data_IF_187903486361
#
_entry.id   IF_187903486361
#
_cell.length_a   1.000
_cell.length_b   1.000
_cell.length_c   1.000
_cell.angle_alpha   90.00
_cell.angle_beta   90.00
_cell.angle_gamma   90.00
#
_symmetry.space_group_name_H-M   'P 1'
#
loop_
_entity.id
_entity.type
_entity.pdbx_description
1 polymer ?
#
# COMPACT_ATOMS: atom_id res chain seq x y z
N UNK A 1 13.84 3.69 -16.97
CA UNK A 1 14.57 2.99 -15.90
C UNK A 1 13.43 3.07 -14.84
N UNK A 2 12.56 1.88 -14.46
CA UNK A 2 11.48 1.99 -13.87
C UNK A 2 11.67 1.30 -12.31
N UNK A 3 12.27 1.79 -11.46
CA UNK A 3 12.45 1.39 -9.68
C UNK A 3 10.94 1.18 -9.47
N UNK A 4 10.89 -0.01 -9.78
CA UNK A 4 9.57 -0.58 -9.11
C UNK A 4 9.95 -1.38 -7.58
N UNK A 5 10.39 -0.35 -6.82
CA UNK A 5 9.86 -1.42 -4.87
C UNK A 5 9.39 -0.49 -4.14
N UNK A 6 8.27 -0.75 -3.84
CA UNK A 6 7.69 -0.64 -2.45
C UNK A 6 8.61 -0.57 -1.18
N UNK A 7 9.64 -1.10 -1.65
CA UNK A 7 10.99 -1.31 -0.05
C UNK A 7 12.09 -0.50 -0.51
N UNK A 8 11.76 1.13 -0.99
CA UNK A 8 12.16 2.56 -0.83
C UNK A 8 12.16 3.08 -0.10
N UNK A 9 11.24 2.78 0.81
CA UNK A 9 11.20 3.14 1.97
C UNK A 9 11.90 3.34 3.80
N UNK A 10 12.83 2.47 3.27
CA UNK A 10 13.97 1.91 4.27
C UNK A 10 15.64 2.53 4.02
N UNK A 11 15.22 4.22 3.94
CA UNK A 11 16.95 4.84 3.99
C UNK A 11 17.48 4.44 5.60
N UNK A 12 18.81 4.30 5.54
CA UNK A 12 19.95 4.71 6.27
C UNK A 12 20.47 5.76 5.90
N UNK A 13 21.52 6.10 6.58
CA UNK A 13 23.15 7.24 6.63
C UNK A 13 23.68 6.12 6.37
N UNK A 14 24.30 6.32 5.47
CA UNK A 14 25.53 5.45 4.87
C UNK A 14 26.97 6.11 6.18
N UNK A 15 27.57 5.34 6.58
CA UNK A 15 28.13 5.80 7.89
C UNK A 15 29.23 6.28 7.49
N UNK A 16 29.47 7.54 7.64
CA UNK A 16 30.65 8.27 7.63
C UNK A 16 30.86 9.08 6.14
N UNK A 17 29.56 9.15 5.57
CA UNK A 17 28.74 10.16 4.32
C UNK A 17 27.67 11.05 5.08
N UNK A 18 27.11 11.72 4.00
CA UNK A 18 25.86 12.51 4.31
C UNK A 18 24.73 11.94 2.73
N UNK A 19 25.10 10.83 2.06
CA UNK A 19 24.11 10.02 1.67
C UNK A 19 23.06 8.51 2.48
N UNK A 20 22.04 8.90 2.14
CA UNK A 20 20.85 7.50 2.61
C UNK A 20 20.81 6.87 1.33
N UNK A 21 21.20 5.65 1.76
CA UNK A 21 20.99 4.61 0.98
C UNK A 21 19.85 3.42 1.40
N UNK A 22 19.57 2.80 0.50
CA UNK A 22 18.46 1.92 0.39
C UNK A 22 19.42 0.34 0.65
N UNK A 23 18.85 -0.92 1.39
CA UNK A 23 19.13 -2.06 1.20
C UNK A 23 19.83 -2.81 -0.72
N UNK A 24 19.40 -1.93 -1.81
CA UNK A 24 19.55 -2.26 -2.62
C UNK A 24 20.92 -1.44 -3.04
N UNK A 25 20.55 -0.22 -3.27
CA UNK A 25 21.54 0.46 -3.89
C UNK A 25 22.95 1.13 -2.37
N UNK A 26 23.08 -0.04 -1.30
CA UNK A 26 23.93 0.67 -0.58
C UNK A 26 25.49 -0.14 -0.65
N UNK A 27 25.31 -1.83 -2.03
CA UNK A 27 26.58 -1.68 -2.20
C UNK A 27 27.17 -1.01 -3.42
N UNK A 28 26.20 -0.20 -4.62
CA UNK A 28 26.53 0.72 -5.28
C UNK A 28 27.09 2.18 -4.69
N UNK A 29 26.95 2.28 -3.77
CA UNK A 29 26.96 3.62 -2.90
C UNK A 29 28.31 3.64 -2.00
N UNK A 30 28.73 2.56 -1.50
CA UNK A 30 29.71 2.42 -1.00
C UNK A 30 31.16 1.71 -1.51
N UNK A 31 30.67 1.20 -3.14
CA UNK A 31 31.67 0.65 -3.95
C UNK A 31 32.54 2.31 -4.13
N UNK A 32 31.37 3.31 -4.04
CA UNK A 32 31.45 4.74 -5.29
C UNK A 32 32.58 5.59 -4.21
N UNK A 33 31.95 5.62 -2.83
CA UNK A 33 32.48 6.73 -1.63
C UNK A 33 33.32 6.24 -0.92
N UNK A 34 33.23 4.62 -0.34
CA UNK A 34 34.28 4.45 0.47
C UNK A 34 34.97 3.04 -0.04
N UNK A 35 35.06 2.79 -1.37
CA UNK A 35 35.67 1.84 -1.97
C UNK A 35 35.65 0.25 -1.38
N UNK A 36 34.27 -0.09 -1.06
CA UNK A 36 33.94 -1.25 -0.21
C UNK A 36 33.01 -2.08 -1.67
N UNK A 37 34.11 -3.33 -1.96
CA UNK A 37 33.42 -3.81 -3.04
C UNK A 37 32.87 -4.81 -3.08
N UNK A 38 32.95 -5.44 -2.18
CA UNK A 38 31.21 -6.94 -1.41
C UNK A 38 31.04 -6.62 -0.42
N UNK A 39 29.53 -7.27 -0.58
CA UNK A 39 29.41 -7.42 0.79
C UNK A 39 29.45 -7.74 2.17
N UNK A 40 30.47 -8.22 2.26
CA UNK A 40 31.65 -9.08 2.78
C UNK A 40 32.23 -7.67 3.69
N UNK A 41 32.75 -6.87 2.76
CA UNK A 41 33.56 -5.93 3.14
C UNK A 41 33.06 -4.61 3.77
N UNK A 42 31.83 -4.81 3.80
CA UNK A 42 30.60 -4.34 4.25
C UNK A 42 30.42 -4.81 5.65
N UNK A 43 29.85 -5.63 5.74
CA UNK A 43 29.66 -6.54 6.97
C UNK A 43 30.75 -6.30 8.17
N UNK A 44 32.46 -6.52 7.48
CA UNK A 44 33.74 -6.04 8.26
C UNK A 44 33.51 -4.87 8.57
N UNK A 45 32.90 -3.88 8.01
CA UNK A 45 33.16 -2.38 8.30
C UNK A 45 32.52 -1.97 8.88
N UNK A 46 31.07 -2.44 8.95
CA UNK A 46 29.65 -1.83 9.56
C UNK A 46 29.17 -2.66 10.33
N UNK A 47 29.76 -4.07 10.43
CA UNK A 47 28.95 -4.65 11.03
C UNK A 47 27.46 -5.46 10.45
N UNK A 48 27.78 -6.91 10.80
CA UNK A 48 26.28 -7.56 10.51
C UNK A 48 25.56 -6.76 10.83
N UNK A 49 24.75 -6.31 11.75
CA UNK A 49 23.98 -5.76 12.59
C UNK A 49 23.45 -4.30 12.03
N UNK A 50 24.58 -3.41 11.36
CA UNK A 50 24.42 -1.95 10.44
C UNK A 50 23.37 -2.78 9.16
N UNK A 51 24.01 -4.24 8.50
CA UNK A 51 23.51 -5.13 7.09
C UNK A 51 22.19 -5.27 7.34
N UNK A 52 21.58 -5.94 8.52
CA UNK A 52 20.49 -6.17 8.73
C UNK A 52 19.65 -5.03 9.50
N UNK A 53 19.87 -4.49 10.13
CA UNK A 53 18.91 -3.45 10.79
C UNK A 53 18.15 -2.05 9.91
N UNK A 54 18.30 -2.09 8.65
CA UNK A 54 17.35 -1.93 8.11
C UNK A 54 16.16 -2.37 8.12
N UNK A 55 15.98 -3.79 8.70
CA UNK A 55 14.89 -4.19 9.02
C UNK A 55 14.44 -4.38 10.64
N UNK A 56 15.74 -4.30 10.64
CA UNK A 56 15.50 -5.22 12.40
C UNK A 56 15.03 -3.61 13.48
N UNK A 57 15.17 -2.37 12.85
CA UNK A 57 14.38 -1.78 13.40
C UNK A 57 12.86 -1.60 13.69
N UNK A 58 12.15 -1.96 13.04
CA UNK A 58 10.99 -2.32 13.22
C UNK A 58 10.36 -3.76 13.31
N UNK A 59 11.62 -4.62 13.65
CA UNK A 59 10.70 -5.70 14.25
C UNK A 59 11.40 -5.52 16.08
N UNK A 60 10.29 -5.02 16.91
CA UNK A 60 10.93 -5.35 18.24
C UNK A 60 11.08 -6.99 18.95
N UNK A 61 12.24 -7.22 19.55
CA UNK A 61 12.71 -8.35 20.09
C UNK A 61 12.90 -9.64 18.98
N UNK A 62 13.38 -9.06 17.75
CA UNK A 62 13.30 -9.96 16.90
C UNK A 62 14.92 -11.00 16.80
N UNK A 63 15.50 -10.97 17.67
CA UNK A 63 16.38 -12.00 18.35
C UNK A 63 15.61 -13.28 19.07
N UNK A 64 14.39 -12.80 19.58
CA UNK A 64 13.85 -13.57 20.42
C UNK A 64 12.46 -14.29 19.39
N UNK A 65 12.72 -14.00 17.71
CA UNK A 65 12.08 -15.14 17.00
C UNK A 65 12.53 -15.97 16.51
N UNK A 66 12.35 -17.21 15.92
CA UNK A 66 12.90 -18.09 15.36
C UNK A 66 12.99 -17.27 13.59
N UNK A 67 14.32 -17.68 13.15
CA UNK A 67 14.81 -17.16 12.21
C UNK A 67 14.16 -17.54 10.97
N UNK A 68 13.42 -18.32 11.06
CA UNK A 68 12.18 -18.41 9.63
C UNK A 68 10.90 -17.44 9.58
N UNK A 69 10.08 -17.12 10.51
CA UNK A 69 9.26 -16.17 11.05
C UNK A 69 9.75 -15.03 10.95
N UNK A 70 11.17 -14.62 11.34
CA UNK A 70 11.81 -12.87 10.65
C UNK A 70 12.08 -13.33 9.26
N UNK A 71 12.41 -14.05 8.90
CA UNK A 71 11.94 -14.08 7.21
C UNK A 71 10.48 -13.63 6.51
N UNK A 72 9.73 -14.73 7.16
CA UNK A 72 8.22 -14.19 6.91
C UNK A 72 7.72 -12.73 6.74
N UNK A 73 8.27 -12.32 8.59
CA UNK A 73 7.76 -10.79 8.67
C UNK A 73 8.31 -10.00 7.78
N UNK A 74 9.39 -10.47 7.32
CA UNK A 74 10.14 -9.57 6.58
C UNK A 74 9.06 -9.64 4.83
N UNK A 75 8.89 -11.02 4.13
CA UNK A 75 8.42 -11.03 2.56
C UNK A 75 6.56 -10.28 3.24
N UNK A 76 6.31 -10.27 4.80
CA UNK A 76 4.85 -9.49 4.73
C UNK A 76 5.12 -8.20 4.79
N UNK A 77 6.01 -7.49 5.39
CA UNK A 77 6.46 -6.39 5.29
C UNK A 77 6.60 -5.78 4.00
N UNK A 78 7.59 -5.98 3.33
CA UNK A 78 7.23 -5.97 1.62
C UNK A 78 5.90 -5.46 0.62
N UNK A 79 5.08 -6.34 1.02
CA UNK A 79 3.61 -6.52 0.30
C UNK A 79 2.84 -5.70 1.42
N UNK A 80 2.77 -5.12 2.96
CA UNK A 80 2.15 -4.89 3.52
C UNK A 80 1.39 -3.49 2.75
N UNK A 81 0.23 -2.94 3.11
CA UNK A 81 0.04 -1.63 2.83
C UNK A 81 -0.03 -0.51 3.71
N UNK A 82 0.98 0.06 3.37
CA UNK A 82 1.42 1.27 4.00
C UNK A 82 0.26 2.51 4.75
N UNK A 83 0.41 2.71 5.73
CA UNK A 83 -0.35 3.93 6.00
C UNK A 83 0.93 5.24 5.91
N UNK A 84 0.17 5.90 4.99
CA UNK A 84 1.32 7.15 3.95
C UNK A 84 0.34 8.18 4.26
N UNK A 85 0.99 9.40 4.71
CA UNK A 85 0.30 10.85 4.22
C UNK A 85 -0.82 10.95 2.84
N UNK A 86 -1.76 10.87 2.92
CA UNK A 86 -3.05 11.44 1.46
C UNK A 86 -1.90 12.40 0.44
N UNK A 87 -1.07 13.22 1.07
CA UNK A 87 0.06 13.48 0.06
C UNK A 87 0.89 12.70 -1.23
N UNK A 88 1.46 12.16 -0.45
CA UNK A 88 2.45 11.08 -0.72
C UNK A 88 2.01 9.55 -1.81
N UNK A 89 0.82 9.42 -1.85
CA UNK A 89 -0.27 8.61 -2.41
C UNK A 89 -0.29 8.87 -3.69
N UNK A 90 -0.15 10.26 -3.94
CA UNK A 90 -0.09 10.84 -5.54
C UNK A 90 0.91 10.68 -6.28
N UNK A 91 2.13 10.35 -5.60
CA UNK A 91 4.08 9.54 -6.30
C UNK A 91 3.62 8.61 -6.50
N UNK A 92 3.16 7.95 -6.33
CA UNK A 92 2.89 6.11 -6.24
C UNK A 92 1.76 5.92 -6.91
N UNK A 93 0.75 6.69 -7.57
CA UNK A 93 -0.48 6.41 -8.81
C UNK A 93 -0.34 5.21 -9.92
N UNK A 94 1.12 5.07 -10.50
CA UNK A 94 1.76 4.56 -11.76
C UNK A 94 1.75 3.29 -11.51
N UNK A 95 1.56 2.42 -9.94
CA UNK A 95 1.79 1.32 -9.52
C UNK A 95 0.30 0.61 -9.17
N UNK A 96 -0.39 -0.13 -9.44
CA UNK A 96 -1.51 -0.88 -8.37
C UNK A 96 -0.93 -0.98 -7.42
N UNK A 97 -1.42 0.00 -6.91
CA UNK A 97 -1.25 -0.02 -5.04
C UNK A 97 -2.40 0.57 -3.74
N UNK A 98 -2.20 0.06 -3.11
CA UNK A 98 -2.64 0.17 -1.56
C UNK A 98 -2.22 1.25 -1.03
N UNK A 99 -3.06 2.07 0.14
CA UNK A 99 -2.36 3.11 1.25
C UNK A 99 -3.32 3.37 2.03
N UNK A 100 -3.23 3.64 3.21
CA UNK A 100 -4.39 4.36 4.00
C UNK A 100 -3.93 5.58 3.72
N UNK A 101 -5.48 6.14 3.31
CA UNK A 101 -5.54 7.78 2.97
C UNK A 101 -5.57 8.47 3.85
N UNK A 102 -6.17 8.02 5.31
CA UNK A 102 -5.84 8.75 6.36
C UNK A 102 -5.86 7.59 7.51
N UNK A 103 -4.89 8.71 8.34
CA UNK A 103 -4.01 8.36 9.73
C UNK A 103 -5.14 8.36 10.88
N UNK A 104 -5.72 6.93 11.27
CA UNK A 104 -6.37 7.12 12.27
C UNK A 104 -6.17 7.04 14.01
N UNK A 105 -6.76 7.09 14.88
CA UNK A 105 -6.00 7.05 15.82
C UNK A 105 -5.25 6.04 16.52
N UNK A 106 -5.61 4.79 15.46
CA UNK A 106 -4.89 3.37 15.76
C UNK A 106 -3.76 3.69 15.31
N UNK A 107 -3.69 4.10 14.27
CA UNK A 107 -1.81 4.69 13.67
C UNK A 107 -0.71 4.93 14.59
N UNK A 108 0.07 4.54 14.68
CA UNK A 108 1.53 5.17 15.54
C UNK A 108 2.98 5.00 14.33
N UNK A 109 3.74 6.06 14.45
CA UNK A 109 4.46 5.87 13.94
C UNK A 109 5.63 5.00 14.47
N UNK A 110 6.07 3.92 14.06
CA UNK A 110 7.20 2.52 14.34
C UNK A 110 8.56 3.57 14.23
N UNK A 111 9.36 4.45 14.11
CA UNK A 111 10.24 5.32 14.66
C UNK A 111 9.80 6.88 14.41
N UNK A 112 11.04 7.45 15.13
CA UNK A 112 10.31 8.62 15.25
C UNK A 112 11.17 9.72 14.07
N UNK A 113 10.96 10.33 12.96
CA UNK A 113 11.89 10.94 11.86
C UNK A 113 12.57 11.77 12.55
N UNK A 114 13.97 11.81 12.03
CA UNK A 114 15.17 13.18 11.97
C UNK A 114 14.04 14.47 11.84
N UNK A 115 15.14 15.11 12.29
CA UNK A 115 14.36 16.93 12.16
C UNK A 115 15.40 17.11 10.89
N UNK A 116 15.70 16.49 9.91
CA UNK A 116 16.53 16.76 8.32
C UNK A 116 15.35 17.49 7.32
N UNK A 117 13.97 17.59 7.80
CA UNK A 117 13.18 18.11 6.61
C UNK A 117 12.62 16.69 5.32
N UNK A 118 13.49 15.09 6.06
CA UNK A 118 13.21 14.72 4.83
C UNK A 118 12.38 13.58 5.56
N UNK A 119 13.44 13.04 6.23
CA UNK A 119 12.80 12.25 7.38
C UNK A 119 11.33 11.78 7.87
N UNK A 120 10.20 13.26 7.96
CA UNK A 120 9.23 13.56 8.26
C UNK A 120 8.12 12.55 7.33
N UNK A 121 8.75 12.88 6.26
CA UNK A 121 8.04 12.58 4.90
C UNK A 121 7.31 11.49 4.30
N UNK A 122 8.30 10.50 5.47
CA UNK A 122 8.70 8.64 4.85
C UNK A 122 8.40 8.04 6.41
N UNK A 123 7.88 8.78 7.71
CA UNK A 123 7.39 8.39 8.45
C UNK A 123 6.12 7.11 8.64
N UNK A 124 7.02 5.69 8.73
CA UNK A 124 6.44 4.19 8.59
C UNK A 124 5.25 4.79 10.02
N UNK A 125 3.68 4.75 9.61
CA UNK A 125 2.50 4.64 10.39
C UNK A 125 2.33 3.07 10.59
N UNK A 126 1.92 2.51 11.41
CA UNK A 126 1.46 1.47 11.71
C UNK A 126 0.05 0.90 12.83
N UNK A 127 -0.85 0.06 12.44
CA UNK A 127 -2.06 0.09 13.17
C UNK A 127 -1.45 -0.42 14.50
N UNK A 128 -1.51 0.21 15.49
CA UNK A 128 -1.00 -0.38 17.09
C UNK A 128 -2.90 -0.54 17.45
N UNK A 129 -3.19 -1.75 17.93
CA UNK A 129 -4.12 -2.49 18.63
C UNK A 129 -4.87 -2.83 19.35
N UNK A 130 -5.46 -3.38 20.25
CA UNK A 130 -5.47 -4.07 21.20
C UNK A 130 -5.74 -5.82 20.60
N UNK A 131 -4.68 -6.58 21.38
CA UNK A 131 -5.10 -7.93 20.67
C UNK A 131 -5.20 -8.92 22.15
N UNK A 132 -6.02 -9.57 22.05
CA UNK A 132 -6.06 -10.95 22.82
C UNK A 132 -6.31 -12.32 22.57
N UNK A 133 -4.80 -13.18 23.00
CA UNK A 133 -4.74 -13.99 22.62
C UNK A 133 -5.88 -15.54 23.35
N UNK A 134 -6.73 -15.85 22.59
CA UNK A 134 -7.57 -16.85 22.90
C UNK A 134 -8.43 -17.48 21.88
N UNK A 135 -8.99 -18.71 22.17
CA UNK A 135 -9.91 -19.33 21.07
C UNK A 135 -11.53 -18.35 21.26
N UNK A 136 -11.81 -18.59 20.12
CA UNK A 136 -12.78 -17.81 19.56
C UNK A 136 -13.84 -18.37 19.32
N UNK A 137 -14.83 -19.10 19.28
CA UNK A 137 -16.18 -19.52 18.28
C UNK A 137 -15.33 -20.64 17.10
N UNK A 138 -14.52 -21.28 17.37
CA UNK A 138 -13.67 -21.84 16.18
C UNK A 138 -13.48 -20.90 14.89
N UNK A 139 -13.15 -19.55 14.81
CA UNK A 139 -13.30 -18.42 14.14
C UNK A 139 -11.59 -18.15 14.12
N UNK A 140 -10.76 -18.40 15.15
CA UNK A 140 -9.85 -18.24 15.61
C UNK A 140 -8.83 -19.37 15.34
N UNK A 141 -9.56 -20.53 14.49
CA UNK A 141 -8.85 -21.78 14.08
C UNK A 141 -8.03 -21.61 12.84
N UNK A 142 -7.12 -22.01 12.74
CA UNK A 142 -6.43 -22.28 11.36
C UNK A 142 -5.53 -21.15 10.89
N UNK A 143 -5.62 -20.20 12.15
CA UNK A 143 -4.41 -18.68 11.57
C UNK A 143 -5.90 -17.76 11.29
N UNK A 144 -6.87 -18.05 11.41
CA UNK A 144 -8.14 -17.29 11.76
C UNK A 144 -7.65 -16.41 12.62
N UNK A 145 -7.76 -14.86 12.15
CA UNK A 145 -7.83 -13.77 13.28
C UNK A 145 -9.39 -12.78 13.33
N UNK A 146 -9.94 -12.84 14.61
CA UNK A 146 -11.08 -12.26 14.76
C UNK A 146 -10.82 -10.78 15.08
N UNK A 147 -11.49 -9.94 13.83
CA UNK A 147 -11.70 -8.58 14.60
C UNK A 147 -13.52 -7.69 14.52
N UNK A 148 -13.06 -6.64 15.32
CA UNK A 148 -14.71 -5.93 15.61
C UNK A 148 -14.67 -4.79 14.48
N UNK A 149 -16.19 -4.87 13.88
CA UNK A 149 -15.85 -4.50 12.83
C UNK A 149 -16.66 -3.29 12.85
N UNK A 150 -15.97 -2.11 14.22
CA UNK A 150 -15.65 -0.60 13.91
C UNK A 150 -14.21 -0.39 14.15
N UNK A 151 -13.38 -1.25 13.99
CA UNK A 151 -12.10 -0.72 14.06
C UNK A 151 -11.98 -0.71 13.07
N UNK A 152 -11.58 0.48 12.62
CA UNK A 152 -11.22 1.08 10.98
C UNK A 152 -9.43 1.31 10.72
N UNK A 153 -8.96 0.59 11.50
CA UNK A 153 -7.35 0.62 11.33
C UNK A 153 -6.90 0.07 10.50
N UNK A 154 -7.46 -0.50 9.39
CA UNK A 154 -7.13 -1.79 8.52
C UNK A 154 -7.71 -1.03 7.19
N UNK A 155 -8.20 -0.31 7.23
CA UNK A 155 -9.25 0.78 5.93
C UNK A 155 -8.27 0.97 5.19
N UNK A 156 -8.05 1.42 3.77
CA UNK A 156 -6.83 1.64 2.85
C UNK A 156 -7.74 1.99 1.47
N UNK A 157 -7.19 2.46 0.67
CA UNK A 157 -7.62 3.24 -0.60
C UNK A 157 -6.62 2.78 -1.87
N UNK A 158 -7.27 2.49 -3.08
CA UNK A 158 -6.52 1.58 -4.07
C UNK A 158 -6.39 2.38 -5.13
N UNK A 159 -5.18 2.55 -5.54
CA UNK A 159 -5.05 3.19 -6.67
C UNK A 159 -4.74 2.38 -8.07
N UNK A 160 -5.55 3.09 -9.08
CA UNK A 160 -5.81 2.23 -10.13
C UNK A 160 -5.90 2.73 -11.78
N UNK A 161 -4.76 2.96 -12.45
CA UNK A 161 -4.25 3.84 -13.46
C UNK A 161 -4.99 2.46 -14.98
N UNK A 162 -5.84 3.11 -15.11
CA UNK A 162 -6.55 3.17 -16.27
C UNK A 162 -5.91 3.38 -17.65
N UNK A 163 -5.54 2.77 -19.21
CA UNK A 163 -5.18 3.35 -19.88
C UNK A 163 -5.93 2.32 -21.58
N UNK A 164 -6.20 4.01 -22.23
CA UNK A 164 -7.03 3.92 -22.92
C UNK A 164 -6.41 4.64 -24.45
N UNK A 165 -6.04 3.29 -25.47
CA UNK A 165 -5.95 3.86 -26.78
C UNK A 165 -6.91 4.71 -27.37
N UNK A 166 -6.03 5.67 -27.96
CA UNK A 166 -7.15 6.37 -28.63
C UNK A 166 -6.67 6.91 -29.96
N UNK A 167 -7.70 6.75 -30.85
CA UNK A 167 -7.64 7.11 -32.40
C UNK A 167 -8.09 7.77 -33.22
N UNK A 168 -7.53 9.08 -33.23
CA UNK A 168 -8.23 10.04 -33.68
C UNK A 168 -7.38 11.05 -34.45
N UNK A 169 -7.79 12.01 -35.49
CA UNK A 169 -7.13 13.14 -36.33
C UNK A 169 -6.89 14.47 -35.63
N UNK A 170 -7.38 14.87 -34.50
CA UNK A 170 -7.98 16.47 -34.02
C UNK A 170 -6.92 16.51 -32.76
N UNK A 171 -7.68 17.17 -32.02
CA UNK A 171 -7.84 17.78 -30.48
C UNK A 171 -8.92 16.56 -30.05
N UNK A 172 -8.29 15.82 -28.36
CA UNK A 172 -8.85 15.33 -28.06
C UNK A 172 -8.86 15.54 -26.20
N UNK A 173 -10.27 16.04 -26.02
CA UNK A 173 -10.44 16.19 -24.39
C UNK A 173 -11.32 15.39 -23.70
N UNK A 174 -11.05 15.05 -22.57
CA UNK A 174 -11.27 14.11 -21.28
C UNK A 174 -11.52 15.23 -20.42
N UNK A 175 -13.96 14.73 -20.44
CA UNK A 175 -14.10 15.32 -19.19
C UNK A 175 -14.27 14.29 -18.27
N UNK A 176 -13.68 14.58 -17.16
CA UNK A 176 -13.82 13.61 -16.22
C UNK A 176 -15.06 13.79 -15.22
N UNK A 177 -15.71 13.08 -14.91
CA UNK A 177 -17.03 12.52 -13.78
C UNK A 177 -16.73 13.32 -12.79
N UNK A 178 -16.93 15.00 -12.46
CA UNK A 178 -17.12 15.18 -11.30
C UNK A 178 -18.19 14.97 -9.97
N UNK A 179 -18.02 14.03 -8.96
CA UNK A 179 -19.33 13.93 -7.99
C UNK A 179 -19.00 12.80 -7.27
N UNK A 180 -19.98 12.39 -5.92
CA UNK A 180 -20.06 11.96 -5.07
C UNK A 180 -20.29 10.43 -5.50
N UNK A 181 -19.88 8.88 -5.08
CA UNK A 181 -19.88 7.85 -5.50
C UNK A 181 -21.86 7.32 -5.48
N UNK A 182 -22.47 7.87 -5.33
CA UNK A 182 -24.07 7.58 -5.52
C UNK A 182 -24.46 7.69 -6.72
N UNK A 183 -23.75 7.77 -7.99
CA UNK A 183 -24.29 7.89 -9.44
C UNK A 183 -23.21 6.70 -10.17
N UNK A 184 -23.29 5.99 -10.17
CA UNK A 184 -22.24 4.67 -10.01
C UNK A 184 -21.07 4.60 -11.05
N UNK A 185 -21.73 4.87 -12.68
CA UNK A 185 -21.25 4.29 -13.85
C UNK A 185 -20.22 5.04 -14.69
N UNK A 186 -20.45 6.33 -14.73
CA UNK A 186 -20.00 7.40 -15.81
C UNK A 186 -17.99 8.02 -15.23
N UNK A 187 -18.02 7.49 -15.66
CA UNK A 187 -15.88 7.68 -15.54
C UNK A 187 -16.01 9.32 -16.21
N UNK A 188 -16.32 9.33 -17.11
CA UNK A 188 -16.11 10.91 -17.96
C UNK A 188 -16.66 10.64 -19.64
N UNK A 189 -16.36 11.95 -20.34
CA UNK A 189 -16.85 11.43 -21.33
C UNK A 189 -15.64 12.44 -22.32
N UNK A 190 -15.18 11.25 -23.25
CA UNK A 190 -14.43 11.92 -24.23
C UNK A 190 -14.91 12.57 -25.57
N UNK A 191 -14.28 13.75 -25.70
CA UNK A 191 -15.12 14.66 -26.83
C UNK A 191 -13.22 14.49 -27.85
N UNK A 192 -13.77 14.57 -28.90
CA UNK A 192 -12.53 15.18 -30.53
C UNK A 192 -13.35 15.92 -31.03
N UNK A 193 -12.25 16.88 -31.68
CA UNK A 193 -12.54 17.99 -32.60
C UNK A 193 -12.03 17.78 -34.21
N UNK A 194 -12.51 16.50 -34.96
CA UNK A 194 -12.06 16.39 -36.03
C UNK A 194 -13.02 15.64 -36.84
N UNK A 195 -12.24 15.09 -38.16
CA UNK A 195 -13.53 14.79 -39.32
C UNK A 195 -13.66 13.42 -39.01
N UNK A 196 -12.63 12.45 -38.65
CA UNK A 196 -12.59 10.81 -38.37
C UNK A 196 -13.30 10.55 -37.16
N UNK A 197 -14.38 9.53 -37.36
CA UNK A 197 -14.80 9.21 -35.88
C UNK A 197 -13.98 8.64 -34.62
N UNK A 198 -13.74 8.69 -33.94
CA UNK A 198 -13.36 8.59 -32.70
C UNK A 198 -13.26 7.28 -32.07
N UNK A 199 -12.17 6.64 -31.95
CA UNK A 199 -11.75 5.04 -31.56
C UNK A 199 -11.22 5.47 -30.00
N UNK A 200 -11.87 4.52 -29.38
CA UNK A 200 -11.26 4.33 -27.96
C UNK A 200 -11.50 2.63 -27.98
N UNK A 201 -10.09 2.55 -27.29
CA UNK A 201 -9.76 1.06 -27.33
C UNK A 201 -9.04 0.87 -25.40
N UNK A 202 -10.27 0.85 -24.55
CA UNK A 202 -9.57 0.44 -23.52
C UNK A 202 -8.55 -0.60 -22.63
N UNK A 203 -7.61 -0.83 -22.46
CA UNK A 203 -6.73 -1.55 -22.04
C UNK A 203 -7.46 -2.67 -20.56
N UNK A 204 -8.25 -2.06 -20.34
CA UNK A 204 -8.75 -2.26 -18.39
C UNK A 204 -10.26 -3.11 -18.83
N UNK A 205 -10.54 -4.39 -18.09
CA UNK A 205 -11.50 -4.58 -17.56
C UNK A 205 -12.88 -3.85 -16.91
N UNK A 206 -12.41 -3.04 -16.24
CA UNK A 206 -12.86 -2.23 -15.29
C UNK A 206 -13.88 -1.33 -16.03
N UNK A 207 -13.25 -0.89 -17.26
CA UNK A 207 -13.94 0.27 -17.98
C UNK A 207 -15.06 0.10 -19.64
N UNK A 208 -15.51 -0.17 -19.73
CA UNK A 208 -16.17 -0.40 -21.35
C UNK A 208 -16.39 1.11 -21.71
N UNK A 209 -17.00 1.34 -23.58
CA UNK A 209 -17.00 2.48 -23.75
C UNK A 209 -18.40 2.68 -24.45
N UNK A 210 -18.99 3.68 -24.33
CA UNK A 210 -20.49 3.69 -24.92
C UNK A 210 -20.64 4.81 -26.00
N UNK A 211 -20.67 4.65 -27.17
CA UNK A 211 -20.42 5.83 -28.22
C UNK A 211 -21.85 6.52 -28.37
N UNK A 212 -21.72 7.51 -28.12
CA UNK A 212 -23.13 8.59 -28.29
C UNK A 212 -22.60 9.52 -29.15
N UNK A 213 -21.89 10.12 -30.16
CA UNK A 213 -21.64 10.47 -31.30
C UNK A 213 -20.50 10.10 -32.11
N UNK A 214 -20.30 9.95 -33.19
CA UNK A 214 -19.03 9.80 -34.26
C UNK A 214 -17.92 10.02 -33.18
N UNK A 215 -18.08 11.53 -32.55
CA UNK A 215 -16.98 12.50 -32.14
C UNK A 215 -16.84 12.25 -30.69
N UNK A 216 -18.03 11.61 -29.50
CA UNK A 216 -18.28 11.64 -28.56
C UNK A 216 -18.38 10.29 -27.96
N UNK A 217 -17.54 10.01 -27.14
CA UNK A 217 -17.57 8.37 -26.42
C UNK A 217 -17.56 8.53 -24.87
N UNK A 218 -18.26 7.89 -24.09
CA UNK A 218 -18.53 7.72 -23.11
C UNK A 218 -17.62 6.82 -22.06
N UNK A 219 -17.34 7.15 -21.06
CA UNK A 219 -16.36 5.82 -20.48
C UNK A 219 -17.61 5.23 -19.01
N UNK A 220 -17.54 4.08 -18.60
CA UNK A 220 -18.24 3.43 -17.79
C UNK A 220 -17.38 2.72 -16.76
N UNK A 221 -17.58 2.60 -15.98
CA UNK A 221 -16.93 1.44 -14.78
C UNK A 221 -17.93 0.16 -15.01
N UNK A 222 -17.12 -1.14 -14.78
CA UNK A 222 -17.88 -2.20 -15.15
C UNK A 222 -18.19 -2.66 -13.92
N UNK A 223 -17.64 -2.01 -12.58
CA UNK A 223 -18.04 -2.18 -11.33
C UNK A 223 -17.60 -0.84 -10.23
N UNK A 224 -18.83 -0.50 -9.89
CA UNK A 224 -18.45 0.64 -9.23
C UNK A 224 -17.80 0.29 -7.49
N UNK A 225 -17.67 1.34 -6.94
CA UNK A 225 -17.30 2.60 -6.97
C UNK A 225 -16.04 2.82 -6.86
N UNK A 226 -15.40 3.89 -8.44
CA UNK A 226 -14.09 3.83 -8.24
C UNK A 226 -14.35 6.13 -8.61
N UNK A 227 -13.70 6.77 -7.89
CA UNK A 227 -13.24 8.04 -7.91
C UNK A 227 -11.82 8.51 -9.55
N UNK A 228 -12.49 9.41 -9.77
CA UNK A 228 -11.30 9.28 -10.85
C UNK A 228 -10.52 11.12 -10.19
N UNK A 229 -9.56 10.54 -10.10
CA UNK A 229 -8.38 11.71 -9.21
C UNK A 229 -7.66 12.73 -9.77
N UNK A 230 -7.20 11.96 -11.21
CA UNK A 230 -6.30 12.29 -12.09
C UNK A 230 -6.48 12.12 -13.43
N UNK A 231 -6.22 12.54 -14.60
CA UNK A 231 -6.05 12.25 -15.87
C UNK A 231 -4.59 12.81 -16.87
N UNK A 232 -4.15 11.67 -17.45
CA UNK A 232 -3.32 12.82 -18.64
C UNK A 232 -3.08 12.13 -20.27
N UNK A 233 -3.54 13.30 -20.84
CA UNK A 233 -4.20 13.27 -22.21
C UNK A 233 -3.10 13.59 -23.05
N UNK A 234 -2.46 12.25 -24.41
CA UNK A 234 -1.67 12.21 -25.59
C UNK A 234 -2.16 11.15 -26.14
N UNK A 235 -1.48 10.93 -26.67
CA UNK A 235 -1.89 9.33 -27.73
C UNK A 235 -2.40 8.52 -27.08
N UNK A 236 -2.35 8.52 -25.51
CA UNK A 236 -3.20 7.12 -25.11
C UNK A 236 -3.37 8.33 -23.71
N UNK A 237 -5.10 8.17 -23.25
CA UNK A 237 -5.41 8.58 -22.13
C UNK A 237 -5.39 7.67 -20.97
N UNK A 238 -4.79 8.42 -19.97
CA UNK A 238 -4.16 7.39 -19.00
C UNK A 238 -5.37 8.46 -17.98
N UNK A 239 -5.90 8.02 -17.33
CA UNK A 239 -6.95 7.85 -15.99
C UNK A 239 -6.55 7.10 -14.43
N UNK A 240 -6.33 8.18 -13.66
CA UNK A 240 -6.11 7.51 -12.22
C UNK A 240 -7.38 7.64 -11.30
N UNK A 241 -7.59 6.22 -10.73
CA UNK A 241 -8.76 5.95 -10.19
C UNK A 241 -8.03 5.93 -8.69
N UNK A 242 -8.82 6.29 -7.79
CA UNK A 242 -9.09 5.47 -6.33
C UNK A 242 -10.54 4.84 -6.15
N UNK A 243 -10.40 4.05 -5.12
CA UNK A 243 -11.49 3.11 -4.64
C UNK A 243 -11.22 2.98 -3.35
N UNK A 244 -11.63 3.13 -2.34
CA UNK A 244 -11.92 2.76 -0.73
C UNK A 244 -12.38 1.29 -0.80
N UNK A 245 -11.43 0.97 0.02
CA UNK A 245 -11.43 -1.03 0.86
C UNK A 245 -11.90 -0.79 2.29
N UNK A 246 -12.49 -0.53 2.32
CA UNK A 246 -13.23 -1.24 4.16
C UNK A 246 -12.62 -2.20 4.25
N UNK A 247 -11.88 -2.71 5.07
CA UNK A 247 -11.44 -3.74 5.76
C UNK A 247 -12.49 -5.16 5.62
N UNK A 248 -12.50 -5.93 5.53
CA UNK A 248 -13.44 -7.27 5.07
C UNK A 248 -13.23 -8.54 5.27
N UNK A 249 -14.03 -9.39 5.70
CA UNK A 249 -13.78 -10.80 6.09
C UNK A 249 -13.19 -11.34 4.66
N UNK A 250 -11.87 -12.13 5.15
CA UNK A 250 -11.08 -12.96 3.81
C UNK A 250 -9.71 -11.87 3.72
N UNK A 251 -9.87 -10.34 3.82
CA UNK A 251 -8.36 -9.86 4.14
C UNK A 251 -7.33 -10.63 5.19
N UNK A 252 -6.29 -10.21 4.36
CA UNK A 252 -4.97 -10.67 5.35
C UNK A 252 -4.13 -9.77 5.97
N UNK A 253 -3.76 -10.56 7.59
CA UNK A 253 -3.23 -9.60 8.25
C UNK A 253 -2.14 -10.18 8.55
N UNK A 254 -0.57 -9.20 8.76
CA UNK A 254 0.36 -9.96 9.76
C UNK A 254 1.18 -9.28 10.89
N UNK A 255 1.82 -9.64 11.47
CA UNK A 255 2.19 -9.42 12.51
C UNK A 255 4.15 -8.82 11.96
N UNK A 256 4.67 -7.82 12.60
CA UNK A 256 6.13 -7.94 12.84
C UNK A 256 6.58 -8.83 12.93
N UNK A 257 6.29 -9.79 13.69
CA UNK A 257 6.78 -11.52 13.71
C UNK A 257 6.30 -12.22 13.07
N UNK A 258 5.76 -12.32 11.98
CA UNK A 258 5.21 -13.33 10.72
C UNK A 258 4.36 -14.35 10.93
N UNK A 259 3.70 -13.35 11.98
CA UNK A 259 2.19 -14.12 12.18
C UNK A 259 0.95 -13.65 11.36
N UNK A 260 0.65 -14.30 10.19
CA UNK A 260 -0.15 -13.94 9.46
C UNK A 260 -0.84 -15.06 9.70
N UNK A 261 -2.46 -14.40 9.09
CA UNK A 261 -3.95 -14.73 9.45
C UNK A 261 -4.86 -14.45 8.57
N UNK A 262 -6.02 -14.37 8.29
CA UNK A 262 -7.10 -14.17 7.36
C UNK A 262 -8.41 -13.36 8.49
N UNK A 263 -8.71 -12.33 7.99
CA UNK A 263 -9.58 -11.58 8.89
C UNK A 263 -10.94 -12.03 8.95
N UNK A 264 -11.45 -12.54 9.77
CA UNK A 264 -13.14 -12.76 10.07
C UNK A 264 -13.83 -11.42 10.76
N UNK A 265 -14.38 -10.47 9.93
CA UNK A 265 -14.84 -9.40 11.19
C UNK A 265 -16.09 -9.73 11.81
N UNK A 266 -16.64 -9.60 13.25
CA UNK A 266 -17.48 -9.91 14.02
C UNK A 266 -18.19 -8.65 14.82
N UNK A 267 -19.28 -8.55 15.00
CA UNK A 267 -19.90 -7.13 15.86
C UNK A 267 -19.48 -7.11 16.94
N UNK A 268 -19.59 -8.09 17.74
CA UNK A 268 -19.03 -7.96 19.07
C UNK A 268 -17.70 -9.28 19.69
N UNK A 269 -16.87 -8.88 19.96
CA UNK A 269 -15.72 -9.38 20.94
C UNK A 269 -16.13 -9.90 22.49
N UNK A 270 -15.64 -10.54 22.89
CA UNK A 270 -16.00 -10.37 24.36
C UNK A 270 -15.11 -9.45 24.94
N UNK A 271 -15.53 -9.39 26.09
CA UNK A 271 -14.59 -8.01 26.92
C UNK A 271 -13.81 -9.11 27.64
N UNK A 272 -12.28 -7.99 27.98
CA UNK A 272 -11.04 -8.60 28.24
C UNK A 272 -12.31 -8.18 30.13
N UNK A 273 -11.96 -7.00 30.30
CA UNK A 273 -12.09 -6.52 31.90
C UNK A 273 -13.72 -5.35 31.49
N UNK A 274 -14.39 -4.84 32.31
CA UNK A 274 -15.72 -4.46 32.34
C UNK A 274 -15.62 -3.15 30.93
N UNK A 275 -14.87 -2.49 30.97
CA UNK A 275 -14.06 -1.86 29.93
C UNK A 275 -13.13 -1.77 28.72
N UNK A 276 -12.61 -2.93 28.89
CA UNK A 276 -11.89 -3.20 27.90
C UNK A 276 -12.30 -4.20 26.57
N UNK A 277 -12.32 -3.39 25.49
CA UNK A 277 -12.72 -5.04 24.58
C UNK A 277 -11.72 -4.55 23.86
N UNK A 278 -10.87 -6.18 23.05
CA UNK A 278 -9.70 -6.53 22.34
C UNK A 278 -10.07 -5.89 21.02
N UNK A 279 -9.66 -5.36 20.14
CA UNK A 279 -9.20 -4.75 18.82
C UNK A 279 -9.60 -6.23 17.71
N UNK A 280 -8.91 -6.86 18.41
CA UNK A 280 -8.02 -8.64 17.48
C UNK A 280 -8.32 -9.66 18.12
N UNK A 281 -8.85 -10.75 18.09
CA UNK A 281 -8.64 -11.71 18.87
C UNK A 281 -7.38 -12.93 17.81
N UNK A 282 -6.82 -13.68 18.54
CA UNK A 282 -5.83 -14.31 17.75
C UNK A 282 -5.80 -15.43 18.59
N UNK A 283 -5.70 -17.11 18.13
CA UNK A 283 -5.41 -18.29 18.45
C UNK A 283 -4.29 -18.25 19.20
N UNK A 284 -3.88 -18.72 20.67
CA UNK A 284 -2.39 -18.93 21.32
C UNK A 284 -1.94 -19.48 20.64
N UNK A 285 -2.14 -20.45 19.79
CA UNK A 285 -1.05 -21.76 19.52
C UNK A 285 -0.33 -21.06 18.76
N UNK A 286 -0.78 -20.46 17.64
CA UNK A 286 0.58 -19.30 16.82
C UNK A 286 1.46 -18.76 17.44
N UNK A 287 1.70 -18.26 18.97
CA UNK A 287 2.79 -18.24 19.79
C UNK A 287 4.06 -19.56 19.99
N UNK A 288 3.31 -20.71 19.53
CA UNK A 288 4.52 -22.09 19.48
C UNK A 288 5.17 -22.73 18.47
N UNK A 289 4.75 -21.95 17.45
CA UNK A 289 4.75 -22.62 15.99
C UNK A 289 5.87 -21.66 15.72
#
# INVERSE_FOLDING_TARGET
MYIRYKVGLLFKLLPGTDVWVTPKDMLFWAQKLLQLNTMEALIDCFGYDFITSFHMDLNPYFMHNAFSKNTLAFNALKNAVLATDAWYAHYFMDSLSAYACQLTPYHQIVQEPNQDGISPHFALCVPHVVVSYMSFLGCTQEDGIVCRQDVNAFDCCRFYTIQIKMKADGLVLFHPRQGDADETSLVGTVVHFGETPLQLEPFSIHVHTVPVKDQVIQLHFNKPPFRVIQHLSAQTLNICLEQDHLASTGDKLCSFHGQKGVLRLMKTLPLLDERIQPDLLVIPIVCFE
#
